data_IF_132028175368
#
_entry.id   IF_132028175368
#
_cell.length_a   1.000
_cell.length_b   1.000
_cell.length_c   1.000
_cell.angle_alpha   90.00
_cell.angle_beta   90.00
_cell.angle_gamma   90.00
#
_symmetry.space_group_name_H-M   'P 1'
#
loop_
_entity.id
_entity.type
_entity.pdbx_description
1 polymer ?
2 polymer ?
3 non-polymer ?
4 water ?
#
# COMPACT_ATOMS: atom_id res chain seq x y z
N UNK A 1 7.63 6.86 4.21
CA UNK A 1 6.30 6.20 4.38
C UNK A 1 5.97 5.34 3.17
N UNK A 2 4.67 5.13 2.94
CA UNK A 2 4.22 4.14 1.97
C UNK A 2 4.61 4.46 0.53
N UNK A 3 4.63 5.75 0.19
CA UNK A 3 4.99 6.12 -1.18
C UNK A 3 6.45 5.75 -1.51
N UNK A 4 7.37 6.06 -0.59
CA UNK A 4 8.79 5.76 -0.78
C UNK A 4 8.99 4.25 -0.89
N UNK A 5 8.26 3.52 -0.04
CA UNK A 5 8.38 2.05 0.04
C UNK A 5 7.67 1.25 -1.07
N UNK A 6 6.56 1.78 -1.60
CA UNK A 6 5.76 1.01 -2.55
C UNK A 6 5.61 1.64 -3.92
N UNK A 7 5.80 2.95 -3.98
CA UNK A 7 5.71 3.67 -5.26
C UNK A 7 7.10 3.91 -5.87
N UNK A 8 7.93 4.66 -5.13
CA UNK A 8 9.32 4.96 -5.51
C UNK A 8 10.17 3.68 -5.56
N UNK A 9 9.96 2.74 -4.63
CA UNK A 9 10.55 1.40 -4.84
C UNK A 9 9.50 0.29 -4.82
N UNK A 10 9.94 -0.96 -4.92
CA UNK A 10 8.99 -2.07 -4.98
C UNK A 10 8.50 -2.48 -3.59
N UNK A 11 7.20 -2.64 -3.52
CA UNK A 11 6.42 -2.89 -2.31
C UNK A 11 6.44 -4.39 -1.99
N UNK A 12 5.82 -4.78 -0.88
CA UNK A 12 5.71 -6.19 -0.54
C UNK A 12 4.42 -6.33 0.26
N UNK A 13 3.88 -7.54 0.36
CA UNK A 13 2.70 -7.77 1.18
C UNK A 13 2.96 -7.41 2.63
N UNK A 14 4.15 -7.78 3.08
CA UNK A 14 4.60 -7.48 4.42
C UNK A 14 4.41 -6.00 4.70
N UNK A 15 4.87 -5.16 3.78
CA UNK A 15 4.74 -3.73 3.97
C UNK A 15 3.34 -3.19 3.80
N UNK A 16 2.59 -3.70 2.82
CA UNK A 16 1.20 -3.25 2.67
C UNK A 16 0.38 -3.51 3.93
N UNK A 17 0.56 -4.70 4.54
CA UNK A 17 -0.21 -5.06 5.72
C UNK A 17 0.10 -4.13 6.89
N UNK A 18 1.26 -3.47 6.88
CA UNK A 18 1.53 -2.49 7.93
C UNK A 18 0.52 -1.35 7.93
N UNK A 19 -0.22 -1.16 6.82
CA UNK A 19 -1.17 -0.05 6.74
C UNK A 19 -2.62 -0.42 6.91
N UNK A 20 -2.90 -1.70 7.15
CA UNK A 20 -4.27 -2.11 7.44
C UNK A 20 -4.57 -1.71 8.87
N UNK A 21 -5.82 -1.40 9.18
CA UNK A 21 -6.22 -1.14 10.57
C UNK A 21 -6.32 -2.43 11.39
N UNK B 1 0.36 -10.03 -6.88
CA UNK B 1 0.12 -8.73 -7.61
C UNK B 1 0.63 -7.51 -6.79
N UNK B 2 1.19 -7.76 -5.61
CA UNK B 2 1.62 -6.64 -4.75
C UNK B 2 3.13 -6.37 -4.81
N UNK B 3 3.83 -7.17 -5.59
CA UNK B 3 5.28 -7.05 -5.67
C UNK B 3 5.76 -6.27 -6.93
N UNK B 4 5.41 -4.98 -6.98
CA UNK B 4 5.72 -4.06 -8.13
C UNK B 4 5.63 -2.59 -7.67
N UNK B 5 5.82 -1.62 -8.57
CA UNK B 5 5.67 -0.19 -8.21
C UNK B 5 4.18 0.14 -8.19
N UNK B 6 3.68 0.55 -7.04
CA UNK B 6 2.26 0.90 -6.90
C UNK B 6 2.16 2.37 -6.53
N UNK B 7 1.61 3.19 -7.43
CA UNK B 7 1.51 4.63 -7.18
C UNK B 7 0.06 5.12 -7.35
N UNK B 8 -0.31 6.15 -6.60
CA UNK B 8 -1.61 6.82 -6.78
C UNK B 8 -2.75 5.85 -6.59
N UNK B 9 -3.71 5.82 -7.52
CA UNK B 9 -4.92 5.01 -7.30
C UNK B 9 -4.58 3.51 -7.32
N UNK B 10 -3.48 3.15 -7.97
CA UNK B 10 -3.02 1.76 -8.02
C UNK B 10 -2.63 1.23 -6.60
N UNK B 11 -2.02 2.07 -5.80
CA UNK B 11 -1.62 1.74 -4.42
C UNK B 11 -2.86 1.64 -3.54
N UNK B 12 -3.74 2.62 -3.67
CA UNK B 12 -4.95 2.66 -2.89
C UNK B 12 -5.79 1.41 -3.16
N UNK B 13 -5.84 0.99 -4.41
CA UNK B 13 -6.63 -0.16 -4.74
C UNK B 13 -6.02 -1.48 -4.17
N UNK B 14 -4.68 -1.58 -4.14
CA UNK B 14 -3.98 -2.74 -3.56
C UNK B 14 -4.29 -2.83 -2.07
N UNK B 15 -4.23 -1.70 -1.36
CA UNK B 15 -4.56 -1.65 0.07
C UNK B 15 -6.00 -2.09 0.33
N UNK B 16 -6.93 -1.63 -0.52
CA UNK B 16 -8.34 -2.02 -0.43
C UNK B 16 -8.55 -3.54 -0.52
N UNK B 17 -7.89 -4.18 -1.50
CA UNK B 17 -7.93 -5.64 -1.73
C UNK B 17 -7.28 -6.45 -0.60
N UNK B 18 -6.07 -6.06 -0.23
CA UNK B 18 -5.32 -6.77 0.81
C UNK B 18 -5.97 -6.62 2.21
N UNK B 19 -6.37 -5.39 2.58
CA UNK B 19 -6.80 -5.14 3.96
C UNK B 19 -8.23 -5.58 4.18
N UNK B 20 -9.00 -5.61 3.10
CA UNK B 20 -10.36 -6.11 3.16
C UNK B 20 -11.21 -5.38 4.19
N UNK B 21 -11.86 -6.12 5.09
CA UNK B 21 -12.80 -5.48 5.98
C UNK B 21 -12.16 -4.80 7.21
N UNK B 22 -10.86 -5.00 7.43
CA UNK B 22 -10.06 -4.23 8.39
C UNK B 22 -9.96 -2.74 8.01
N UNK B 23 -10.01 -2.45 6.70
CA UNK B 23 -9.75 -1.09 6.20
C UNK B 23 -8.28 -0.74 6.30
N UNK B 24 -7.96 0.52 6.05
CA UNK B 24 -6.56 0.93 5.95
C UNK B 24 -6.45 2.42 6.15
N UNK B 25 -5.22 2.89 6.24
CA UNK B 25 -5.00 4.30 6.20
C UNK B 25 -3.97 4.61 5.12
N UNK B 26 -4.22 5.68 4.38
CA UNK B 26 -3.35 6.08 3.30
C UNK B 26 -2.83 7.48 3.61
N UNK B 27 -1.53 7.57 3.85
CA UNK B 27 -0.92 8.82 4.28
C UNK B 27 0.33 9.04 3.43
N UNK B 28 0.16 9.73 2.29
CA UNK B 28 1.22 9.83 1.29
C UNK B 28 2.36 10.78 1.69
N UNK B 29 2.16 11.55 2.76
CA UNK B 29 3.20 12.49 3.20
C UNK B 29 3.82 12.17 4.56
N UNK B 30 3.18 11.29 5.33
CA UNK B 30 3.85 10.64 6.46
C UNK B 30 4.65 9.44 5.92
X LIG C 1 -7.02 -11.03 -1.65
X LIG C 1 -8.37 -11.31 -2.16
X LIG C 1 -8.75 -10.26 -3.12
X LIG C 1 -8.38 -12.62 -2.84
X LIG C 1 -9.35 -11.33 -1.04
#
# INVERSE_FOLDING_TARGET
GIVEQCCTSICSLYQLENYCN
FVNQHLCGSHLVEALYLVCGERGFFYTPKA
TMO CAA NAC CAD CAB OAE
#
